data_IF_640475175227
#
_entry.id   IF_640475175227
#
_cell.length_a   1.000
_cell.length_b   1.000
_cell.length_c   1.000
_cell.angle_alpha   90.00
_cell.angle_beta   90.00
_cell.angle_gamma   90.00
#
_symmetry.space_group_name_H-M   'P 1'
#
loop_
_entity.id
_entity.type
_entity.pdbx_description
1 polymer ?
#
# COMPACT_ATOMS: atom_id res chain seq x y z
N UNK A 1 -19.65 13.19 -15.40
CA UNK A 1 -19.13 14.05 -14.13
C UNK A 1 -19.93 13.41 -13.44
N UNK A 2 -19.27 12.88 -12.24
CA UNK A 2 -19.54 13.44 -11.00
C UNK A 2 -18.78 14.32 -10.26
N UNK A 3 -19.54 15.70 -10.20
CA UNK A 3 -18.68 16.55 -9.60
C UNK A 3 -18.68 16.18 -7.51
N UNK A 4 -17.43 15.69 -7.18
CA UNK A 4 -17.75 15.11 -5.96
C UNK A 4 -17.15 16.81 -4.98
N UNK A 5 -17.16 18.14 -5.97
CA UNK A 5 -17.19 19.46 -5.27
C UNK A 5 -18.48 19.82 -4.32
N UNK A 6 -18.91 18.91 -3.10
CA UNK A 6 -19.44 19.67 -2.41
C UNK A 6 -19.05 19.37 -0.87
N UNK A 7 -18.78 20.74 0.09
CA UNK A 7 -17.87 20.82 1.12
C UNK A 7 -18.56 19.86 2.21
N UNK A 8 -17.24 18.56 1.50
CA UNK A 8 -17.76 17.63 2.80
C UNK A 8 -16.56 18.21 3.72
N UNK A 9 -16.54 17.79 5.07
CA UNK A 9 -15.17 17.89 5.99
C UNK A 9 -13.79 17.54 5.17
N UNK A 10 -12.98 17.75 5.74
CA UNK A 10 -11.69 16.86 5.28
C UNK A 10 -11.84 15.81 6.02
N UNK A 11 -12.20 14.52 5.70
CA UNK A 11 -11.99 13.60 6.27
C UNK A 11 -10.88 12.82 5.42
N UNK A 12 -9.76 12.52 5.72
CA UNK A 12 -8.67 12.04 5.16
C UNK A 12 -9.02 10.35 4.92
N UNK A 13 -8.52 9.92 3.92
CA UNK A 13 -8.16 9.13 3.13
C UNK A 13 -7.77 8.00 3.83
N UNK A 14 -8.32 6.66 3.86
CA UNK A 14 -7.90 5.21 4.28
C UNK A 14 -7.97 4.25 3.19
N UNK A 15 -6.63 3.86 3.68
CA UNK A 15 -6.33 2.65 2.71
C UNK A 15 -5.69 1.37 3.28
N UNK A 16 -5.62 0.52 2.87
CA UNK A 16 -5.29 -0.56 3.17
C UNK A 16 -4.43 -1.56 2.11
N UNK A 17 -2.93 -1.70 2.94
CA UNK A 17 -2.50 -2.61 1.98
C UNK A 17 -2.19 -3.82 2.19
N UNK A 18 -2.14 -4.94 2.02
CA UNK A 18 -2.55 -6.56 2.05
C UNK A 18 -1.35 -7.09 1.16
N UNK A 19 -0.69 -8.17 1.98
CA UNK A 19 0.34 -9.08 1.51
C UNK A 19 -0.70 -10.66 1.18
N UNK A 20 -1.34 -10.81 1.85
CA UNK A 20 -2.10 -12.02 2.26
C UNK A 20 -1.03 -13.21 2.86
N UNK A 21 -1.01 -12.80 3.89
CA UNK A 21 -0.13 -13.47 4.89
C UNK A 21 -0.71 -14.40 5.39
N UNK A 22 -0.16 -16.06 5.21
CA UNK A 22 -0.85 -16.99 5.74
C UNK A 22 -0.84 -17.18 7.39
N UNK A 23 -1.92 -17.67 7.77
CA UNK A 23 -1.75 -17.71 9.40
C UNK A 23 -1.48 -19.30 9.71
N UNK A 24 -1.07 -19.37 10.60
CA UNK A 24 -0.61 -20.42 11.49
C UNK A 24 -1.94 -21.38 11.54
N UNK A 25 -1.98 -22.65 10.91
CA UNK A 25 -3.30 -23.59 11.19
C UNK A 25 -4.27 -23.54 10.08
N UNK A 26 -3.90 -22.21 8.55
CA UNK A 26 -5.01 -22.08 8.31
C UNK A 26 -4.53 -22.85 6.46
N UNK A 27 -5.54 -22.86 5.59
CA UNK A 27 -4.86 -23.70 4.70
C UNK A 27 -5.07 -21.74 3.56
N UNK A 28 -4.58 -22.35 2.32
CA UNK A 28 -4.68 -20.99 1.59
C UNK A 28 -5.89 -20.61 0.75
N UNK A 29 -6.86 -21.44 0.64
CA UNK A 29 -8.36 -21.34 0.70
C UNK A 29 -8.86 -20.42 1.86
N UNK A 30 -8.59 -21.05 3.02
CA UNK A 30 -9.15 -19.92 3.89
C UNK A 30 -8.46 -18.44 3.80
N UNK A 31 -7.06 -18.22 3.93
CA UNK A 31 -6.65 -16.69 3.88
C UNK A 31 -7.40 -16.47 2.50
N UNK A 32 -7.67 -17.04 1.49
CA UNK A 32 -8.57 -15.87 0.21
C UNK A 32 -9.73 -15.77 0.91
N UNK A 33 -10.62 -16.61 1.43
CA UNK A 33 -12.14 -16.26 1.68
C UNK A 33 -11.90 -15.44 2.78
N UNK A 34 -11.05 -15.44 3.89
CA UNK A 34 -10.42 -14.38 4.73
C UNK A 34 -10.74 -13.20 4.11
N UNK A 35 -10.02 -12.83 2.99
CA UNK A 35 -9.61 -11.63 2.34
C UNK A 35 -10.87 -11.18 1.96
N UNK A 36 -11.58 -12.08 0.83
CA UNK A 36 -12.52 -11.43 0.57
C UNK A 36 -13.57 -11.10 1.70
N UNK A 37 -13.54 -11.55 2.44
CA UNK A 37 -14.64 -11.37 3.97
C UNK A 37 -14.34 -9.92 4.05
N UNK A 38 -13.21 -10.02 4.32
CA UNK A 38 -12.14 -8.38 4.91
C UNK A 38 -12.64 -7.31 3.38
N UNK A 39 -12.47 -7.32 2.01
CA UNK A 39 -12.55 -6.61 1.16
C UNK A 39 -13.76 -6.15 1.12
N UNK A 40 -14.59 -6.92 1.41
CA UNK A 40 -15.91 -6.79 0.87
C UNK A 40 -16.76 -5.81 2.15
N UNK A 41 -16.34 -6.57 3.29
CA UNK A 41 -16.43 -5.51 4.62
C UNK A 41 -15.88 -3.91 4.52
N UNK A 42 -14.72 -3.87 4.12
CA UNK A 42 -14.24 -2.51 4.39
C UNK A 42 -14.73 -2.10 3.06
N UNK A 43 -15.21 -2.06 1.65
CA UNK A 43 -15.65 -1.37 0.77
C UNK A 43 -17.37 -0.83 1.43
N UNK A 44 -17.74 -1.84 2.16
CA UNK A 44 -19.37 -1.11 3.18
C UNK A 44 -19.28 -0.49 3.97
N UNK A 45 -17.83 0.12 4.71
CA UNK A 45 -17.56 1.11 5.61
C UNK A 45 -17.02 1.81 5.03
N UNK A 46 -16.73 2.45 3.45
CA UNK A 46 -16.29 3.08 3.06
C UNK A 46 -15.06 3.58 2.73
N UNK A 47 -14.29 2.53 2.50
CA UNK A 47 -12.37 2.53 2.76
C UNK A 47 -12.26 2.97 1.19
N UNK A 48 -11.40 3.91 0.99
CA UNK A 48 -11.01 4.50 0.14
C UNK A 48 -10.19 3.90 -1.11
N UNK A 49 -9.44 2.71 -0.43
CA UNK A 49 -8.60 1.95 -1.18
C UNK A 49 -8.36 1.14 -0.61
N UNK A 50 -7.92 -0.57 -1.51
CA UNK A 50 -7.50 -1.46 -1.35
C UNK A 50 -6.39 -1.89 -2.59
N UNK A 51 -4.79 -1.90 -1.62
CA UNK A 51 -3.71 -2.21 -2.65
C UNK A 51 -3.13 -3.66 -2.09
N UNK A 52 -3.10 -4.74 -3.01
CA UNK A 52 -2.44 -6.09 -2.83
C UNK A 52 -0.62 -5.60 -3.20
N UNK A 53 -0.21 -6.09 -2.20
CA UNK A 53 1.35 -6.56 -2.55
C UNK A 53 1.73 -7.22 -3.78
N UNK A 54 3.10 -7.70 -4.04
CA UNK A 54 3.61 -8.69 -4.84
C UNK A 54 4.56 -9.10 -4.39
N UNK A 55 4.73 -10.52 -3.64
CA UNK A 55 5.87 -11.20 -3.43
C UNK A 55 6.20 -12.18 -3.73
N UNK A 56 7.62 -12.49 -4.50
CA UNK A 56 7.68 -14.48 -5.08
C UNK A 56 8.39 -14.86 -4.24
N UNK A 57 8.66 -16.18 -3.74
CA UNK A 57 9.68 -17.17 -3.15
C UNK A 57 8.95 -17.36 -1.64
N UNK A 58 8.47 -16.35 -0.98
CA UNK A 58 8.26 -16.76 0.20
C UNK A 58 6.71 -17.14 0.41
N UNK A 59 6.81 -18.38 1.14
CA UNK A 59 5.67 -20.09 1.24
C UNK A 59 4.36 -18.87 2.31
N UNK A 60 4.77 -18.39 3.12
CA UNK A 60 3.79 -17.61 3.70
C UNK A 60 3.36 -16.38 3.32
N UNK A 61 3.56 -16.22 1.59
CA UNK A 61 3.04 -14.85 1.10
C UNK A 61 2.43 -15.44 -0.01
N UNK A 62 0.85 -15.01 0.03
CA UNK A 62 0.19 -15.62 -1.29
C UNK A 62 -0.26 -14.53 -2.04
N UNK A 63 0.50 -13.51 -2.17
CA UNK A 63 0.17 -12.44 -2.98
C UNK A 63 0.90 -12.34 -3.84
N UNK A 64 1.12 -13.36 -4.69
CA UNK A 64 2.20 -13.54 -6.18
C UNK A 64 1.75 -12.89 -7.50
N UNK A 65 0.37 -12.66 -7.53
CA UNK A 65 -0.26 -12.28 -8.62
C UNK A 65 -1.36 -11.25 -8.19
N UNK A 66 -0.89 -10.04 -8.03
CA UNK A 66 -1.88 -8.92 -7.50
C UNK A 66 -2.80 -8.47 -8.31
N UNK A 67 -2.35 -8.01 -9.65
CA UNK A 67 -3.34 -8.46 -10.78
C UNK A 67 -4.38 -9.13 -11.06
N UNK A 68 -4.62 -10.24 -10.57
CA UNK A 68 -5.53 -11.65 -10.52
C UNK A 68 -6.59 -10.81 -9.14
N UNK A 69 -5.76 -10.80 -8.16
CA UNK A 69 -6.68 -10.68 -6.97
C UNK A 69 -7.36 -9.11 -6.95
N UNK A 70 -6.42 -8.50 -7.28
CA UNK A 70 -7.40 -7.22 -7.72
C UNK A 70 -8.54 -7.27 -8.78
N UNK A 71 -8.43 -7.86 -9.89
CA UNK A 71 -9.17 -7.87 -10.35
C UNK A 71 -10.61 -8.62 -9.73
N UNK A 72 -9.97 -10.17 -9.68
CA UNK A 72 -11.44 -11.04 -8.69
C UNK A 72 -12.29 -10.03 -7.18
N UNK A 73 -11.38 -9.14 -6.80
CA UNK A 73 -12.03 -8.42 -5.50
C UNK A 73 -12.83 -7.38 -6.03
N UNK A 74 -12.41 -6.84 -7.47
CA UNK A 74 -13.23 -5.48 -7.71
C UNK A 74 -14.56 -5.73 -8.70
N UNK A 75 -14.56 -7.26 -8.75
CA UNK A 75 -15.71 -7.82 -9.04
C UNK A 75 -16.50 -8.45 -8.06
N UNK A 76 -16.11 -8.34 -7.00
CA UNK A 76 -16.79 -8.56 -5.39
C UNK A 76 -17.34 -6.99 -4.59
N UNK A 77 -17.25 -5.85 -5.14
CA UNK A 77 -17.17 -5.15 -4.32
C UNK A 77 -17.65 -3.98 -5.38
N UNK A 78 -17.97 -2.91 -5.03
CA UNK A 78 -18.97 -1.90 -5.54
C UNK A 78 -17.59 -0.41 -5.40
N UNK A 79 -17.67 0.20 -4.65
CA UNK A 79 -16.96 1.20 -4.31
C UNK A 79 -15.48 1.58 -4.01
N UNK A 80 -14.88 0.49 -3.34
CA UNK A 80 -13.40 0.89 -3.07
C UNK A 80 -12.91 0.60 -4.44
N UNK A 81 -11.82 1.01 -4.27
CA UNK A 81 -10.13 1.28 -5.55
C UNK A 81 -9.90 -0.10 -5.47
N UNK A 82 -9.37 -0.42 -5.73
CA UNK A 82 -8.76 -1.71 -5.97
C UNK A 82 -7.31 -2.14 -6.92
N UNK A 83 -6.33 -2.51 -6.43
CA UNK A 83 -5.13 -1.94 -7.09
C UNK A 83 -4.04 -2.80 -6.79
N UNK A 84 -3.04 -2.57 -7.13
CA UNK A 84 -1.73 -3.23 -6.15
C UNK A 84 -0.89 -2.45 -5.46
N UNK A 85 0.31 -2.46 -5.01
CA UNK A 85 0.85 -1.75 -3.69
C UNK A 85 2.04 -2.79 -3.34
N UNK A 86 3.07 -2.96 -4.81
CA UNK A 86 3.18 -2.39 -5.84
C UNK A 86 3.54 -3.76 -6.86
N UNK A 87 2.96 -3.75 -8.22
CA UNK A 87 3.75 -4.10 -9.00
C UNK A 87 4.87 -4.06 -9.35
N UNK A 88 5.55 -5.53 -9.33
CA UNK A 88 7.40 -5.45 -9.11
C UNK A 88 8.00 -5.05 -11.33
N UNK A 89 7.68 -4.00 -11.28
CA UNK A 89 7.53 -3.65 -13.29
C UNK A 89 8.89 -4.18 -13.55
N UNK A 90 9.96 -4.61 -13.01
CA UNK A 90 11.13 -4.68 -12.90
C UNK A 90 11.30 -6.25 -13.82
N UNK A 91 10.31 -6.92 -13.70
CA UNK A 91 10.17 -8.32 -14.01
C UNK A 91 8.90 -8.66 -15.50
N UNK A 92 8.20 -7.31 -15.50
CA UNK A 92 7.27 -7.32 -17.13
C UNK A 92 8.18 -6.42 -17.92
N UNK A 93 7.19 -6.98 -19.13
CA UNK A 93 7.14 -6.42 -20.14
C UNK A 93 6.28 -4.91 -19.89
N UNK A 94 6.82 -3.63 -20.33
CA UNK A 94 5.58 -2.15 -20.28
C UNK A 94 4.70 -2.74 -20.96
N UNK A 95 4.76 -3.13 -22.19
CA UNK A 95 3.06 -3.22 -22.45
C UNK A 95 2.74 -4.15 -21.86
N UNK A 96 2.84 -5.79 -21.45
CA UNK A 96 2.00 -6.07 -20.66
C UNK A 96 1.02 -5.72 -19.67
N UNK A 97 2.29 -4.63 -18.80
CA UNK A 97 2.07 -4.15 -17.59
C UNK A 97 0.72 -3.38 -18.28
N UNK A 98 0.61 -2.43 -19.28
CA UNK A 98 -0.59 -1.33 -19.30
C UNK A 98 -1.58 -2.46 -19.92
N UNK A 99 -1.26 -3.39 -20.68
CA UNK A 99 -2.62 -4.17 -21.50
C UNK A 99 -3.29 -4.51 -20.09
N UNK A 100 -2.85 -5.37 -18.96
CA UNK A 100 -3.32 -5.64 -17.86
C UNK A 100 -4.06 -4.83 -17.69
N UNK A 101 -3.65 -3.07 -16.82
CA UNK A 101 -4.17 -2.48 -16.23
C UNK A 101 -5.46 -1.99 -16.92
N UNK A 102 -4.96 -1.59 -18.27
CA UNK A 102 -6.27 -1.21 -19.17
C UNK A 102 -7.55 -1.70 -19.11
N UNK A 103 -7.28 -3.42 -19.23
CA UNK A 103 -8.21 -4.12 -19.38
C UNK A 103 -9.04 -4.36 -18.15
N UNK A 104 -7.94 -4.45 -16.61
CA UNK A 104 -8.92 -4.30 -15.42
C UNK A 104 -9.51 -2.99 -15.46
N UNK A 105 -9.20 -1.67 -16.09
CA UNK A 105 -9.97 -0.49 -15.97
C UNK A 105 -10.99 -0.47 -16.58
N UNK A 106 -11.07 -0.85 -17.98
CA UNK A 106 -12.78 -1.28 -18.40
C UNK A 106 -13.65 -2.54 -17.58
N UNK A 107 -13.09 -3.03 -16.88
CA UNK A 107 -14.03 -4.13 -16.23
C UNK A 107 -14.41 -4.15 -14.82
N UNK A 108 -13.65 -2.28 -14.60
CA UNK A 108 -13.87 -1.71 -13.47
C UNK A 108 -14.06 -0.20 -13.65
N UNK A 109 -14.53 0.61 -14.16
CA UNK A 109 -14.14 1.76 -14.47
C UNK A 109 -14.02 2.55 -13.40
N UNK A 110 -12.87 3.40 -13.34
CA UNK A 110 -12.24 4.29 -12.41
C UNK A 110 -12.21 3.65 -10.85
N UNK A 111 -12.25 2.65 -10.60
CA UNK A 111 -11.27 1.94 -9.95
C UNK A 111 -10.54 1.02 -9.47
N UNK A 112 -9.92 1.36 -10.78
CA UNK A 112 -8.09 0.74 -10.89
C UNK A 112 -6.93 1.61 -10.24
N UNK A 113 -6.17 0.90 -9.58
CA UNK A 113 -4.73 1.91 -9.33
C UNK A 113 -3.72 0.75 -9.88
N UNK A 114 -2.49 1.58 -10.34
CA UNK A 114 -1.59 0.99 -10.46
C UNK A 114 -0.06 1.01 -9.45
N UNK A 115 -0.08 0.49 -8.43
CA UNK A 115 1.05 1.12 -7.55
C UNK A 115 2.49 0.26 -8.30
N UNK A 116 3.34 1.37 -8.64
CA UNK A 116 4.76 0.96 -9.38
C UNK A 116 5.79 0.55 -8.32
N UNK A 117 6.11 -0.89 -8.53
CA UNK A 117 7.19 -1.14 -7.75
C UNK A 117 8.21 -0.76 -7.89
N UNK A 118 9.32 -0.51 -7.27
CA UNK A 118 11.10 -0.35 -7.40
C UNK A 118 11.58 -1.70 -7.20
N UNK A 119 11.45 -2.38 -6.25
CA UNK A 119 12.46 -3.29 -5.66
C UNK A 119 11.91 -4.33 -6.41
N UNK A 120 12.31 -5.85 -5.98
CA UNK A 120 12.82 -6.53 -6.78
C UNK A 120 11.58 -8.15 -6.10
N UNK A 121 10.71 -7.46 -5.17
CA UNK A 121 9.68 -8.48 -4.38
C UNK A 121 10.35 -9.66 -3.95
N UNK A 122 11.63 -10.02 -4.09
CA UNK A 122 11.66 -11.58 -3.93
C UNK A 122 13.52 -11.79 -3.85
N UNK A 123 13.82 -12.63 -3.53
CA UNK A 123 15.09 -13.05 -3.31
C UNK A 123 15.76 -13.29 -4.80
N UNK A 124 17.36 -13.49 -5.18
CA UNK A 124 18.28 -13.35 -6.01
C UNK A 124 17.57 -14.43 -7.15
N UNK A 125 17.01 -15.86 -6.82
CA UNK A 125 17.06 -16.66 -7.31
C UNK A 125 15.45 -16.55 -8.40
N UNK A 126 14.71 -16.13 -7.46
CA UNK A 126 12.94 -15.74 -7.97
C UNK A 126 13.75 -14.33 -8.89
N UNK A 127 14.18 -13.21 -9.19
CA UNK A 127 14.50 -12.53 -9.90
C UNK A 127 14.91 -13.34 -11.62
N UNK A 128 15.85 -14.11 -11.02
CA UNK A 128 16.50 -14.60 -12.22
C UNK A 128 15.15 -15.35 -12.77
N UNK A 129 14.61 -15.97 -12.08
CA UNK A 129 13.11 -16.96 -12.54
C UNK A 129 12.53 -16.46 -13.09
N UNK A 130 11.73 -15.23 -12.45
CA UNK A 130 10.78 -14.13 -13.44
C UNK A 130 11.36 -13.16 -14.48
N UNK A 131 12.69 -13.16 -14.76
CA UNK A 131 13.21 -12.47 -15.64
C UNK A 131 13.82 -13.47 -16.96
N UNK A 132 13.55 -14.64 -16.84
CA UNK A 132 13.90 -16.01 -17.48
C UNK A 132 15.23 -16.15 -17.77
N UNK A 133 15.96 -15.64 -16.61
CA UNK A 133 17.47 -15.70 -16.64
C UNK A 133 18.28 -14.49 -17.53
N UNK A 134 17.28 -13.61 -17.90
CA UNK A 134 18.14 -12.34 -18.54
C UNK A 134 18.62 -11.12 -17.24
N UNK A 135 19.66 -10.29 -17.86
CA UNK A 135 20.36 -9.63 -16.38
C UNK A 135 18.63 -8.49 -15.93
N UNK A 136 19.06 -8.28 -14.99
CA UNK A 136 17.94 -7.69 -13.95
C UNK A 136 18.14 -5.93 -15.49
N UNK A 137 16.78 -5.14 -14.81
CA UNK A 137 16.21 -4.18 -15.62
C UNK A 137 16.34 -2.87 -14.77
N UNK A 138 17.31 -2.80 -13.70
CA UNK A 138 17.12 -1.69 -12.90
C UNK A 138 17.90 -0.66 -13.22
N UNK A 139 18.62 -0.68 -14.38
CA UNK A 139 19.31 0.84 -14.57
C UNK A 139 18.04 1.17 -16.01
N UNK A 140 17.40 0.37 -16.49
CA UNK A 140 16.34 1.26 -17.33
C UNK A 140 14.70 1.75 -16.78
N UNK A 141 14.87 1.19 -15.39
CA UNK A 141 13.56 0.91 -14.37
C UNK A 141 12.60 2.41 -15.08
N UNK A 142 13.02 3.49 -14.69
CA UNK A 142 12.11 4.71 -14.89
C UNK A 142 11.90 5.14 -16.50
N UNK A 143 12.76 4.67 -17.37
CA UNK A 143 12.19 4.57 -19.16
C UNK A 143 11.49 3.44 -19.07
N UNK A 144 11.37 2.59 -18.50
CA UNK A 144 9.93 1.30 -18.70
C UNK A 144 8.50 2.23 -17.93
N UNK A 145 9.13 2.97 -16.46
CA UNK A 145 7.70 3.43 -16.12
C UNK A 145 7.31 4.55 -17.26
N UNK A 146 8.09 5.54 -17.57
CA UNK A 146 7.31 6.45 -18.79
C UNK A 146 6.84 5.40 -19.85
N UNK A 147 7.52 4.50 -20.32
CA UNK A 147 6.59 3.71 -21.49
C UNK A 147 5.34 3.12 -20.66
N UNK A 148 5.13 3.17 -19.55
CA UNK A 148 3.90 2.57 -19.17
C UNK A 148 3.14 3.39 -19.31
N UNK A 149 3.19 4.66 -18.67
CA UNK A 149 2.81 5.99 -18.56
C UNK A 149 1.97 6.76 -19.64
N UNK A 150 3.11 6.41 -21.04
CA UNK A 150 2.33 6.96 -22.06
C UNK A 150 1.60 6.00 -22.92
N UNK A 151 1.33 4.26 -22.36
CA UNK A 151 0.75 3.35 -22.82
C UNK A 151 -1.00 3.98 -22.19
N UNK A 152 -0.60 4.13 -20.66
CA UNK A 152 -1.88 4.58 -20.25
C UNK A 152 -2.35 5.79 -20.69
N UNK A 153 -1.87 6.31 -21.16
CA UNK A 153 -2.80 7.78 -21.46
C UNK A 153 -2.67 7.61 -23.12
N UNK A 154 -2.45 6.30 -23.76
CA UNK A 154 -2.81 6.15 -25.38
C UNK A 154 -1.92 7.17 -25.98
N UNK A 155 -0.85 7.39 -25.28
CA UNK A 155 0.45 8.42 -26.65
C UNK A 155 1.19 7.21 -27.29
N UNK A 156 2.10 7.16 -28.12
CA UNK A 156 3.41 6.96 -28.66
C UNK A 156 4.60 7.02 -27.52
N UNK A 157 5.04 5.86 -26.77
CA UNK A 157 6.28 5.58 -26.28
C UNK A 157 7.62 6.59 -26.80
N UNK A 158 8.28 7.06 -26.21
CA UNK A 158 9.62 7.65 -27.29
C UNK A 158 10.91 6.28 -26.54
N UNK A 159 10.55 5.44 -27.71
CA UNK A 159 11.33 3.99 -27.74
C UNK A 159 11.49 3.75 -28.94
N UNK A 160 12.56 2.73 -30.11
CA UNK A 160 12.50 2.67 -31.11
C UNK A 160 11.28 1.07 -31.34
N UNK A 161 11.08 0.26 -30.42
CA UNK A 161 10.26 -0.83 -30.60
C UNK A 161 9.17 -0.58 -30.14
N UNK A 162 8.87 0.34 -28.58
CA UNK A 162 7.52 0.32 -28.21
C UNK A 162 6.88 1.50 -28.51
N UNK A 163 7.52 2.77 -29.51
CA UNK A 163 6.62 3.17 -30.11
C UNK A 163 5.67 2.97 -31.81
N UNK A 164 5.83 1.40 -31.77
CA UNK A 164 5.64 0.93 -33.51
C UNK A 164 4.73 -0.24 -32.93
N UNK A 165 3.86 0.10 -31.51
CA UNK A 165 2.63 -0.89 -30.83
C UNK A 165 1.93 -0.28 -29.98
N UNK A 166 0.59 -0.88 -30.12
CA UNK A 166 -0.48 0.10 -28.80
C UNK A 166 -0.52 -0.79 -28.08
N UNK A 167 -0.63 -0.44 -27.05
CA UNK A 167 -1.27 -1.13 -25.82
C UNK A 167 -3.17 -1.21 -25.90
N UNK A 168 -3.82 -2.46 -25.62
CA UNK A 168 -4.62 -2.16 -25.95
C UNK A 168 -5.82 -3.23 -24.72
N UNK A 169 -7.08 -2.74 -24.25
CA UNK A 169 -7.37 -1.43 -25.12
C UNK A 169 -7.64 -0.08 -24.56
N UNK A 170 -7.70 0.30 -26.23
CA UNK A 170 -7.08 1.75 -26.14
C UNK A 170 -8.53 2.58 -25.33
N UNK A 171 -8.35 3.59 -24.49
CA UNK A 171 -9.41 4.51 -23.35
C UNK A 171 -9.36 5.77 -23.94
N UNK A 172 -10.63 6.40 -24.19
CA UNK A 172 -10.14 7.76 -24.43
C UNK A 172 -10.40 8.04 -23.25
N UNK A 173 -10.66 7.84 -22.12
CA UNK A 173 -10.79 8.55 -20.55
C UNK A 173 -9.70 7.35 -19.83
N UNK A 174 -8.73 8.33 -18.85
CA UNK A 174 -8.11 8.01 -17.85
C UNK A 174 -9.19 6.95 -16.75
N UNK A 175 -8.69 5.86 -16.65
CA UNK A 175 -8.90 4.96 -16.09
C UNK A 175 -8.55 4.21 -14.94
N UNK A 176 -7.34 4.04 -15.41
CA UNK A 176 -6.04 3.73 -14.52
C UNK A 176 -5.49 4.76 -13.78
N UNK A 177 -5.11 4.77 -12.45
CA UNK A 177 -4.48 5.57 -11.58
C UNK A 177 -3.15 5.21 -11.19
N UNK A 178 -1.89 5.57 -12.08
CA UNK A 178 -0.43 5.43 -11.41
C UNK A 178 -0.29 6.08 -10.25
N UNK A 179 0.23 5.23 -9.16
CA UNK A 179 1.26 5.71 -8.10
C UNK A 179 2.58 5.67 -8.09
N UNK A 180 3.52 6.43 -7.74
CA UNK A 180 4.91 6.06 -7.43
C UNK A 180 5.15 5.88 -6.01
N UNK A 181 5.62 4.70 -5.74
CA UNK A 181 5.69 3.71 -4.47
C UNK A 181 7.19 4.44 -4.18
N UNK A 182 7.87 4.48 -2.72
CA UNK A 182 9.06 4.45 -2.22
C UNK A 182 8.92 4.36 -0.57
N UNK A 183 10.22 3.69 -0.26
CA UNK A 183 10.25 3.55 1.10
C UNK A 183 11.94 4.24 1.72
N UNK A 184 12.61 5.08 0.76
CA UNK A 184 13.62 5.71 1.25
C UNK A 184 13.43 7.74 0.61
N UNK A 185 12.15 7.61 0.05
CA UNK A 185 12.49 9.41 -0.54
C UNK A 185 12.83 9.52 -1.39
N UNK A 186 13.63 8.36 -2.34
CA UNK A 186 14.66 8.70 -3.79
C UNK A 186 13.19 8.74 -5.17
N UNK A 187 12.27 8.15 -4.90
CA UNK A 187 10.98 8.33 -5.80
C UNK A 187 10.73 9.49 -5.93
N UNK A 188 10.30 10.30 -4.61
CA UNK A 188 9.63 11.67 -4.82
C UNK A 188 9.75 12.33 -5.67
N UNK A 189 11.13 13.16 -5.93
CA UNK A 189 11.64 14.01 -6.99
C UNK A 189 10.74 13.38 -8.34
N UNK A 190 10.86 12.15 -8.86
CA UNK A 190 10.55 11.61 -10.05
C UNK A 190 8.78 11.67 -10.08
N UNK A 191 7.99 11.21 -8.82
CA UNK A 191 6.52 11.69 -8.99
C UNK A 191 6.28 13.00 -8.75
N UNK A 192 7.45 14.10 -8.05
CA UNK A 192 6.66 15.41 -8.57
C UNK A 192 7.03 15.89 -9.89
N UNK A 193 7.87 15.72 -10.99
CA UNK A 193 8.24 15.83 -11.70
C UNK A 193 7.11 15.51 -12.88
N UNK A 194 7.04 14.00 -12.74
CA UNK A 194 6.04 13.46 -13.55
C UNK A 194 4.27 13.66 -13.48
N UNK A 195 4.39 14.41 -12.04
CA UNK A 195 2.86 14.70 -12.02
C UNK A 195 2.03 13.55 -11.32
N UNK A 196 2.40 12.54 -10.34
CA UNK A 196 2.19 11.44 -10.44
C UNK A 196 1.96 11.36 -8.23
N UNK A 197 0.62 10.85 -8.22
CA UNK A 197 0.37 10.40 -6.51
C UNK A 197 1.88 10.11 -6.03
N UNK A 198 2.51 10.30 -4.61
CA UNK A 198 3.37 9.26 -4.01
C UNK A 198 3.12 8.65 -2.77
N UNK A 199 2.87 7.43 -2.17
CA UNK A 199 2.80 6.45 -0.98
C UNK A 199 4.14 6.12 -0.68
N UNK A 200 4.47 6.67 0.50
CA UNK A 200 5.84 6.26 0.74
C UNK A 200 5.46 5.48 1.93
N UNK A 201 6.39 4.40 1.90
CA UNK A 201 6.12 2.98 2.65
C UNK A 201 7.17 3.47 4.18
N UNK A 202 6.85 3.69 4.96
CA UNK A 202 7.35 3.79 6.31
C UNK A 202 7.50 2.76 7.26
N UNK A 203 6.80 1.47 7.06
CA UNK A 203 6.89 0.47 7.75
C UNK A 203 7.51 -0.73 7.13
N UNK A 204 8.41 -0.32 5.98
CA UNK A 204 9.83 -0.73 6.08
C UNK A 204 11.26 -0.18 6.97
N UNK A 205 10.58 0.62 7.79
CA UNK A 205 11.73 1.41 8.95
C UNK A 205 13.11 2.10 8.05
N UNK A 206 12.62 2.76 7.46
CA UNK A 206 13.94 3.78 6.86
C UNK A 206 13.07 5.11 7.15
N UNK A 207 14.03 5.44 8.35
CA UNK A 207 13.90 7.30 8.35
C UNK A 207 14.08 8.27 6.88
N UNK A 208 13.00 8.54 6.83
CA UNK A 208 13.02 9.67 5.56
C UNK A 208 12.89 11.13 6.26
N UNK A 209 14.08 12.12 5.87
CA UNK A 209 13.81 13.62 6.00
C UNK A 209 12.39 13.99 5.46
N UNK A 210 11.79 15.24 6.64
CA UNK A 210 10.67 15.40 6.38
C UNK A 210 10.30 16.26 5.12
N UNK A 211 12.15 16.89 4.80
CA UNK A 211 12.04 17.85 3.31
C UNK A 211 11.62 17.25 2.09
N UNK A 212 12.07 16.08 2.07
CA UNK A 212 11.54 15.02 0.89
C UNK A 212 9.69 14.91 0.90
N UNK A 213 9.05 15.53 1.50
CA UNK A 213 7.37 15.42 0.88
C UNK A 213 7.50 17.17 0.61
N UNK A 214 8.10 18.12 1.85
CA UNK A 214 7.99 19.09 0.98
C UNK A 214 8.58 19.52 0.06
N UNK A 215 9.61 18.85 -0.67
CA UNK A 215 10.08 19.22 -1.64
C UNK A 215 9.36 18.68 -2.82
N UNK A 216 8.74 17.20 -3.17
CA UNK A 216 7.58 16.79 -3.63
C UNK A 216 5.78 17.60 -3.61
N UNK A 217 5.78 18.37 -2.66
CA UNK A 217 4.61 19.14 -3.30
C UNK A 217 4.79 20.75 -3.91
N UNK A 218 6.10 21.30 -3.47
CA UNK A 218 6.58 22.16 -4.04
C UNK A 218 6.89 22.48 -5.46
N UNK A 219 7.83 20.66 -5.67
CA UNK A 219 7.86 20.53 -7.15
C UNK A 219 7.10 20.17 -8.07
N UNK A 220 5.78 19.93 -7.41
CA UNK A 220 5.47 18.81 -8.05
C UNK A 220 4.50 19.83 -9.87
N UNK A 221 4.47 18.79 -10.68
CA UNK A 221 3.74 19.59 -11.41
C UNK A 221 2.80 18.90 -12.22
N UNK A 222 1.30 19.68 -12.41
CA UNK A 222 0.26 18.85 -13.11
C UNK A 222 0.85 17.86 -14.25
N UNK A 223 -0.36 16.78 -13.63
CA UNK A 223 0.19 16.12 -15.00
C UNK A 223 -1.37 15.74 -15.59
N UNK A 224 -1.59 14.39 -16.63
CA UNK A 224 -2.98 13.92 -16.67
C UNK A 224 -3.37 12.81 -15.33
N UNK A 225 -2.51 12.59 -14.81
CA UNK A 225 -2.69 11.91 -13.79
C UNK A 225 -3.74 12.25 -12.26
N UNK A 226 -2.86 13.81 -11.94
CA UNK A 226 -2.97 14.16 -11.16
C UNK A 226 -2.48 16.18 -11.13
N UNK A 227 -3.78 17.03 -10.59
CA UNK A 227 -3.98 18.42 -10.91
C UNK A 227 -2.97 18.84 -10.05
N UNK A 228 -2.63 18.26 -8.61
CA UNK A 228 -2.20 18.46 -7.51
C UNK A 228 -1.54 17.38 -6.84
N UNK A 229 -0.39 17.95 -6.14
CA UNK A 229 0.42 16.92 -5.00
C UNK A 229 -0.58 16.12 -4.12
N UNK A 230 -0.10 14.62 -4.22
CA UNK A 230 -0.96 13.53 -3.37
C UNK A 230 0.24 12.38 -2.50
N UNK A 231 -0.07 12.57 -1.40
CA UNK A 231 0.61 11.78 -0.16
C UNK A 231 0.09 11.03 0.08
N UNK A 232 0.19 9.71 0.35
CA UNK A 232 0.14 8.48 0.84
C UNK A 232 0.85 8.20 1.71
N UNK A 233 1.02 7.85 3.27
CA UNK A 233 1.69 7.12 3.72
C UNK A 233 1.28 5.80 4.72
N UNK A 234 2.30 5.16 4.84
CA UNK A 234 1.86 3.75 5.63
C UNK A 234 2.52 3.20 6.58
N UNK A 235 1.45 2.66 7.28
CA UNK A 235 2.17 1.98 8.67
C UNK A 235 1.91 0.93 9.25
N UNK A 236 2.78 0.12 9.61
CA UNK A 236 2.38 -1.19 10.53
C UNK A 236 1.06 -0.98 11.43
N UNK A 237 0.32 -1.42 11.55
CA UNK A 237 -0.51 -1.05 12.65
C UNK A 237 -1.58 -2.01 13.65
N UNK A 238 -1.62 -1.77 14.85
CA UNK A 238 -2.64 -2.80 15.42
C UNK A 238 -3.32 -1.64 16.44
N UNK A 239 -4.58 -1.54 16.04
CA UNK A 239 -5.73 -0.70 17.17
C UNK A 239 -6.44 -1.73 17.72
N UNK A 240 -6.10 -1.61 18.92
CA UNK A 240 -7.37 -2.36 20.07
C UNK A 240 -8.39 -1.54 20.90
N UNK A 241 -9.46 -1.81 21.14
CA UNK A 241 -10.40 -0.64 21.97
C UNK A 241 -9.85 -0.97 23.41
N UNK A 242 -9.43 -1.95 24.24
CA UNK A 242 -9.00 -1.56 25.45
C UNK A 242 -7.54 -2.00 25.53
N UNK A 243 -6.89 -2.02 26.89
CA UNK A 243 -5.51 -2.89 26.82
C UNK A 243 -5.61 -3.88 27.12
N UNK A 244 -6.61 -5.07 27.15
CA UNK A 244 -6.69 -6.10 27.27
C UNK A 244 -6.75 -6.63 26.27
N UNK A 245 -7.23 -6.21 24.97
CA UNK A 245 -7.25 -6.83 23.59
C UNK A 245 -5.72 -6.36 22.90
N UNK A 246 -4.87 -5.29 23.60
CA UNK A 246 -3.98 -4.70 23.11
C UNK A 246 -2.74 -5.60 23.73
N UNK A 247 -2.73 -6.07 25.13
CA UNK A 247 -1.65 -6.74 25.44
C UNK A 247 -1.62 -8.15 24.21
N UNK A 248 -2.94 -8.67 24.61
CA UNK A 248 -3.80 -10.10 23.91
C UNK A 248 -3.10 -10.20 22.53
N UNK A 249 -3.23 -9.59 21.38
CA UNK A 249 -3.25 -9.26 20.26
C UNK A 249 -1.29 -8.71 20.25
N UNK A 250 -1.39 -7.92 20.84
CA UNK A 250 0.44 -6.91 20.72
C UNK A 250 1.45 -7.91 20.62
N UNK A 251 1.32 -9.04 21.53
CA UNK A 251 2.62 -9.68 21.57
C UNK A 251 2.88 -10.59 20.58
N UNK A 252 1.42 -11.49 20.10
CA UNK A 252 1.81 -11.88 18.12
C UNK A 252 2.18 -10.59 17.46
N UNK A 253 1.53 -9.64 17.25
CA UNK A 253 2.05 -8.34 16.41
C UNK A 253 3.35 -7.82 16.20
N UNK A 254 4.08 -7.98 17.37
CA UNK A 254 5.45 -8.04 17.99
C UNK A 254 6.37 -8.52 17.52
N UNK A 255 6.23 -9.96 17.90
CA UNK A 255 6.97 -11.09 17.45
C UNK A 255 7.09 -11.59 16.18
N UNK A 256 5.70 -11.43 15.50
CA UNK A 256 5.68 -10.97 13.64
C UNK A 256 6.48 -10.01 13.24
N UNK A 257 6.83 -8.01 13.82
CA UNK A 257 7.17 -7.58 12.93
C UNK A 257 8.70 -7.75 13.78
N UNK A 258 9.52 -8.93 14.57
CA UNK A 258 11.00 -9.09 14.96
C UNK A 258 11.11 -10.20 14.12
N UNK A 259 10.43 -11.41 13.85
CA UNK A 259 10.59 -12.57 12.84
C UNK A 259 10.91 -11.68 11.06
N UNK A 260 9.79 -10.56 10.97
CA UNK A 260 9.98 -10.75 9.35
C UNK A 260 11.12 -9.51 9.34
N UNK A 261 11.65 -8.66 9.98
CA UNK A 261 12.90 -7.64 10.36
C UNK A 261 14.10 -8.58 10.40
N UNK A 262 14.48 -9.82 10.72
CA UNK A 262 14.99 -11.13 10.86
C UNK A 262 14.93 -11.79 9.46
N UNK A 263 14.04 -11.56 8.36
CA UNK A 263 13.72 -12.28 7.23
C UNK A 263 13.29 -13.60 7.90
N UNK A 264 12.84 -14.51 9.19
CA UNK A 264 12.51 -15.53 9.47
C UNK A 264 10.90 -15.71 9.83
N UNK A 265 9.78 -14.94 9.35
CA UNK A 265 8.46 -14.91 8.83
C UNK A 265 7.99 -16.28 9.00
N UNK A 266 7.50 -16.88 9.03
CA UNK A 266 6.87 -18.31 9.12
C UNK A 266 5.19 -17.71 8.36
N UNK A 267 4.97 -16.50 8.58
CA UNK A 267 3.37 -16.05 8.39
C UNK A 267 3.06 -15.87 9.79
N UNK A 268 1.71 -15.22 10.02
CA UNK A 268 1.45 -15.03 11.33
C UNK A 268 0.42 -16.23 12.26
N UNK A 269 0.97 -15.83 13.78
CA UNK A 269 1.11 -16.76 14.79
C UNK A 269 -0.08 -16.06 15.39
N UNK A 270 -1.06 -17.20 16.29
CA UNK A 270 -1.87 -16.93 17.20
C UNK A 270 -1.44 -15.97 18.49
N UNK A 271 -2.05 -15.65 19.27
CA UNK A 271 -1.82 -14.81 20.44
C UNK A 271 -1.07 -16.22 21.18
N UNK A 272 -2.12 -17.35 21.44
CA UNK A 272 -1.97 -18.43 22.35
C UNK A 272 -0.35 -18.93 22.31
N UNK A 273 0.54 -18.92 20.53
CA UNK A 273 1.41 -19.61 20.22
C UNK A 273 2.12 -18.93 20.77
N UNK A 274 2.29 -17.54 21.13
CA UNK A 274 3.84 -16.39 21.69
C UNK A 274 3.27 -16.78 23.00
N UNK A 275 2.40 -16.83 24.11
CA UNK A 275 1.86 -16.31 25.48
C UNK A 275 2.90 -16.56 26.17
N UNK A 276 3.79 -17.51 25.80
CA UNK A 276 5.08 -17.68 27.25
C UNK A 276 6.10 -17.48 26.21
N UNK A 277 6.19 -16.52 25.18
CA UNK A 277 7.42 -16.22 24.83
C UNK A 277 7.78 -14.96 25.32
N UNK A 278 9.29 -14.93 25.57
CA UNK A 278 9.77 -13.99 26.49
C UNK A 278 10.97 -13.08 25.62
N UNK A 279 10.75 -11.72 24.96
CA UNK A 279 11.63 -10.95 24.46
C UNK A 279 13.07 -10.55 25.19
N UNK A 280 13.94 -11.21 24.84
CA UNK A 280 15.43 -10.41 24.85
C UNK A 280 15.85 -9.13 24.75
N UNK A 281 16.99 -8.86 25.29
CA UNK A 281 16.92 -7.45 25.41
C UNK A 281 17.23 -6.94 23.98
N UNK A 282 17.60 -7.33 23.45
CA UNK A 282 18.07 -6.74 21.93
C UNK A 282 16.21 -6.69 21.32
N UNK A 283 15.43 -8.03 21.26
CA UNK A 283 14.10 -7.26 20.58
C UNK A 283 13.41 -6.56 21.28
N UNK A 284 13.54 -6.28 22.52
CA UNK A 284 12.80 -5.16 23.02
C UNK A 284 13.72 -4.09 22.79
N UNK A 285 14.57 -3.88 22.76
CA UNK A 285 14.98 -2.60 22.12
C UNK A 285 15.01 -1.84 20.52
N UNK A 286 14.93 -3.42 20.08
CA UNK A 286 14.72 -2.97 18.39
C UNK A 286 13.00 -2.95 18.39
N UNK A 287 11.93 -3.23 18.93
CA UNK A 287 10.41 -3.07 19.53
C UNK A 287 10.19 -1.72 19.56
N UNK A 288 10.96 -1.26 20.67
CA UNK A 288 11.39 0.22 21.07
C UNK A 288 11.64 1.25 20.36
N UNK A 289 13.04 0.91 19.62
CA UNK A 289 13.41 1.96 18.10
C UNK A 289 11.91 1.99 17.23
N UNK A 290 11.47 0.46 17.01
CA UNK A 290 10.57 0.73 15.97
C UNK A 290 8.95 1.76 16.76
N UNK A 291 8.59 1.88 17.52
CA UNK A 291 7.63 2.45 18.06
C UNK A 291 8.33 4.00 18.24
N UNK A 292 9.24 4.30 18.43
CA UNK A 292 9.66 5.71 19.03
C UNK A 292 9.85 6.12 17.37
N UNK A 293 10.41 5.63 16.16
CA UNK A 293 10.27 6.11 15.52
C UNK A 293 9.09 5.91 14.20
N UNK A 294 7.67 5.30 14.82
CA UNK A 294 6.30 5.35 14.51
C UNK A 294 6.37 4.46 13.21
N UNK A 295 7.53 3.74 13.15
CA UNK A 295 7.34 2.66 11.60
C UNK A 295 6.40 1.65 11.98
N UNK A 296 5.93 1.46 13.14
CA UNK A 296 5.01 0.86 14.05
C UNK A 296 3.83 1.35 14.90
N UNK A 297 2.41 1.46 14.78
CA UNK A 297 1.60 1.89 15.68
C UNK A 297 0.72 1.21 16.21
N UNK A 298 1.23 0.51 17.51
CA UNK A 298 0.45 -0.07 18.34
C UNK A 298 -0.18 0.68 19.33
N UNK A 299 -1.57 0.40 19.65
CA UNK A 299 -2.30 1.13 20.98
C UNK A 299 -3.58 1.19 20.87
N UNK A 300 -4.15 1.81 21.75
CA UNK A 300 -5.59 1.74 22.01
C UNK A 300 -6.38 3.02 21.11
N UNK A 301 -7.40 3.05 20.17
CA UNK A 301 -7.97 4.51 19.55
C UNK A 301 -7.84 5.45 19.82
N UNK A 302 -7.19 5.98 20.96
CA UNK A 302 -7.09 7.21 21.72
C UNK A 302 -5.56 7.54 21.57
N UNK A 303 -4.67 6.80 21.75
CA UNK A 303 -2.89 6.50 21.69
C UNK A 303 -2.88 7.10 19.76
N UNK A 304 -3.47 5.68 19.35
CA UNK A 304 -3.19 6.07 18.33
C UNK A 304 -4.10 7.28 17.01
N UNK A 305 -5.57 7.74 17.32
CA UNK A 305 -5.37 9.02 17.07
C UNK A 305 -4.50 10.10 17.20
N UNK A 306 -3.97 10.30 18.54
CA UNK A 306 -2.75 11.26 18.65
C UNK A 306 -1.81 11.07 17.72
N UNK A 307 -1.17 10.54 17.71
CA UNK A 307 0.20 9.76 17.08
C UNK A 307 0.19 9.91 15.41
N UNK A 308 -1.61 9.75 14.72
CA UNK A 308 -1.84 9.84 13.41
C UNK A 308 -2.38 11.70 13.11
N UNK A 309 -2.57 12.24 14.18
CA UNK A 309 -3.27 13.63 13.97
C UNK A 309 -1.58 14.43 13.97
N UNK A 310 -0.61 13.86 14.88
CA UNK A 310 0.82 14.66 14.10
C UNK A 310 1.45 14.05 13.27
N UNK A 311 1.51 12.65 13.09
CA UNK A 311 1.81 12.40 11.53
C UNK A 311 1.45 13.03 10.11
N UNK A 312 0.05 13.34 10.42
CA UNK A 312 -0.88 13.77 8.86
C UNK A 312 -0.16 15.66 9.33
N UNK A 313 -0.17 15.87 10.08
CA UNK A 313 0.49 17.65 10.63
C UNK A 313 1.83 17.53 9.80
N UNK A 314 2.64 16.78 10.54
CA UNK A 314 3.97 16.75 10.36
C UNK A 314 4.40 16.78 8.75
N UNK A 315 3.93 15.52 8.30
CA UNK A 315 4.17 15.34 6.67
C UNK A 315 2.61 15.98 6.15
N UNK A 316 1.34 17.12 6.22
CA UNK A 316 1.65 17.17 5.24
C UNK A 316 0.44 16.18 4.80
N UNK A 317 -0.19 15.00 4.95
CA UNK A 317 -0.87 13.65 4.63
C UNK A 317 -2.20 14.15 3.70
N UNK A 318 -2.10 13.33 2.52
CA UNK A 318 -3.70 13.49 1.89
C UNK A 318 -4.48 11.98 2.41
N UNK A 319 -3.62 11.07 2.91
CA UNK A 319 -3.87 9.40 3.04
C UNK A 319 -3.28 8.22 4.15
N UNK A 320 -3.93 7.64 5.02
CA UNK A 320 -2.94 6.69 5.67
C UNK A 320 -3.67 5.38 5.07
N UNK A 321 -2.62 4.49 4.96
CA UNK A 321 -2.19 3.26 4.30
C UNK A 321 -2.09 2.30 5.55
N UNK A 322 -3.08 1.65 5.89
CA UNK A 322 -2.78 0.71 6.78
C UNK A 322 -2.18 -0.94 6.70
N UNK A 323 -1.52 -1.22 7.65
CA UNK A 323 -1.27 -2.79 7.15
C UNK A 323 -0.94 -3.15 8.26
N UNK A 324 -2.08 -4.59 8.31
CA UNK A 324 -2.46 -4.76 9.98
C UNK A 324 -1.90 -6.02 9.60
N UNK A 325 -0.76 -6.57 9.98
CA UNK A 325 -0.54 -8.20 9.78
C UNK A 325 -0.63 -8.73 11.72
N UNK A 326 -2.08 -8.79 11.82
CA UNK A 326 -2.75 -9.72 12.84
C UNK A 326 -3.59 -10.50 12.39
N UNK A 327 -3.64 -11.57 13.37
CA UNK A 327 -3.79 -12.93 13.64
C UNK A 327 -5.27 -13.04 13.71
N UNK A 328 -6.19 -13.89 12.70
CA UNK A 328 -7.53 -13.50 13.05
C UNK A 328 -8.09 -12.35 11.64
N UNK A 329 -9.41 -13.04 11.18
CA UNK A 329 -9.27 -12.02 9.82
C UNK A 329 -10.72 -10.36 10.71
N UNK A 330 -11.38 -10.97 11.89
CA UNK A 330 -12.04 -10.37 12.87
C UNK A 330 -11.11 -8.89 13.36
N UNK A 331 -10.15 -9.95 14.21
CA UNK A 331 -8.94 -8.58 14.83
C UNK A 331 -8.55 -7.75 13.10
N UNK A 332 -8.25 -7.92 12.13
CA UNK A 332 -7.94 -6.76 11.52
C UNK A 332 -9.52 -6.52 11.15
N UNK A 333 -10.38 -6.61 10.57
CA UNK A 333 -11.17 -5.92 10.57
C UNK A 333 -11.80 -5.12 11.35
N UNK A 334 -11.33 -5.53 13.00
CA UNK A 334 -11.66 -4.38 14.09
C UNK A 334 -10.66 -3.42 14.21
N UNK A 335 -9.45 -3.43 13.71
CA UNK A 335 -8.54 -2.22 13.15
C UNK A 335 -8.75 -1.52 12.46
N UNK A 336 -9.15 -1.90 11.36
CA UNK A 336 -9.87 -0.87 10.61
C UNK A 336 -11.23 -0.10 10.88
N UNK A 337 -11.82 -0.83 11.58
CA UNK A 337 -12.98 -0.38 12.51
C UNK A 337 -12.87 0.95 12.81
N UNK A 338 -11.63 0.46 13.51
CA UNK A 338 -11.29 1.75 14.91
C UNK A 338 -10.53 2.65 13.98
N UNK A 339 -9.70 2.66 12.76
CA UNK A 339 -9.04 3.87 12.18
C UNK A 339 -10.16 4.46 11.38
N UNK A 340 -11.48 4.29 10.44
CA UNK A 340 -12.38 4.00 9.93
C UNK A 340 -13.15 5.62 11.22
N UNK A 341 -13.66 5.16 12.49
CA UNK A 341 -13.32 6.01 13.32
C UNK A 341 -13.11 7.24 13.80
N UNK A 342 -11.60 6.73 14.02
CA UNK A 342 -10.69 8.08 14.52
C UNK A 342 -10.44 8.95 13.09
N UNK A 343 -10.27 8.77 11.88
CA UNK A 343 -9.98 9.86 11.04
C UNK A 343 -11.75 10.43 10.43
N UNK A 344 -12.66 9.74 10.78
CA UNK A 344 -14.20 10.48 10.34
C UNK A 344 -14.45 11.52 11.70
N UNK A 345 -14.47 11.32 12.85
CA UNK A 345 -15.31 12.06 13.87
C UNK A 345 -14.48 13.20 14.02
N UNK A 346 -13.01 13.48 14.02
CA UNK A 346 -12.15 14.76 14.23
C UNK A 346 -11.94 15.62 13.24
N UNK A 347 -12.49 17.22 13.94
CA UNK A 347 -12.00 18.11 13.34
C UNK A 347 -10.14 18.38 12.69
N UNK A 348 -9.96 18.52 10.87
CA UNK A 348 -9.26 18.17 10.30
C UNK A 348 -8.28 19.57 11.10
N UNK A 349 -6.92 19.21 11.57
CA UNK A 349 -5.78 20.24 11.80
C UNK A 349 -5.57 21.04 10.89
N UNK A 350 -6.29 21.04 9.67
CA UNK A 350 -6.09 22.09 8.71
C UNK A 350 -7.15 23.50 9.04
N UNK A 351 -8.97 23.00 9.80
CA UNK A 351 -9.70 23.95 10.26
C UNK A 351 -8.97 24.90 11.71
N UNK A 352 -8.00 24.08 12.11
CA UNK A 352 -7.22 24.85 13.57
C UNK A 352 -6.35 25.91 13.45
N UNK A 353 -6.17 26.15 11.90
CA UNK A 353 -5.51 27.16 11.55
C UNK A 353 -6.17 28.67 10.84
N UNK A 354 -7.56 28.21 11.36
CA UNK A 354 -8.22 29.53 10.13
C UNK A 354 -9.09 30.15 11.76
N UNK A 355 -9.04 30.00 12.76
CA UNK A 355 -9.49 30.80 14.01
C UNK A 355 -8.16 31.39 14.63
#
# INVERSE_FOLDING_TARGET
TLDRSSAASDVYKRQVHDLLIREAGKTNQDVFNDTKKMVVELDKLGYDRYWFAEHHGFENLLSVAPEILATYFLSNTENIVIGTGGTMIMHYSPLKVAETFKTMAELAPGRVDLGIGRAPGSGPLEIRALNQGNPNKSSQLYDEIKIILDYLEDKEPNDPVFSRVKAIPMNNEKLVMPWMLGSTGQAAPVAAEWGMPYSHAKFFAVETPDYVFKDYKKNFKASSFADKPYISMSYKMLIADDKDELEYLGKAFDYFHLQQARGRSKGLVSPEDVKDYEFDLNEKALLQKSYDSRFILKGTKKEIADILYDEISKFDLDEILAFTPIYGVENRINTYKALNCLLYTSPSPRDATLS
#
